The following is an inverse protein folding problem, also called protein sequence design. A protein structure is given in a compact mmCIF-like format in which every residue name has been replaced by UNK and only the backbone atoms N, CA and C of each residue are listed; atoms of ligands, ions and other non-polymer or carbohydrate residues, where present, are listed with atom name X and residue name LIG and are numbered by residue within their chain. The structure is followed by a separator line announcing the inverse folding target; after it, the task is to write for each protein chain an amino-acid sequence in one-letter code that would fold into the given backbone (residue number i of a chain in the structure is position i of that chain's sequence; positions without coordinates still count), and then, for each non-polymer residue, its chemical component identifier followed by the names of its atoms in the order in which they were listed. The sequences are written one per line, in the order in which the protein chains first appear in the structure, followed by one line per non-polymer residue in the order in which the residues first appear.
data_IF_925678305615
#
_entry.id   IF_925678305615
#
_cell.length_a   1.000
_cell.length_b   1.000
_cell.length_c   1.000
_cell.angle_alpha   90.00
_cell.angle_beta   90.00
_cell.angle_gamma   90.00
#
_symmetry.space_group_name_H-M   'P 1'
#
loop_
_entity.id
_entity.type
_entity.pdbx_description
1 polymer ?
#
# COMPACT_ATOMS: atom_id res chain seq x y z
N UNK A 1 -6.75 -13.02 6.97
CA UNK A 1 -6.30 -11.64 6.73
C UNK A 1 -4.77 -11.26 6.36
N UNK A 2 -4.60 -10.65 5.47
CA UNK A 2 -3.10 -10.56 5.31
C UNK A 2 -3.20 -8.93 4.88
N UNK A 3 -2.07 -8.48 5.23
CA UNK A 3 -1.30 -7.19 5.21
C UNK A 3 -0.30 -6.91 4.09
N UNK A 4 -0.65 -5.90 3.47
CA UNK A 4 0.06 -5.38 2.36
C UNK A 4 0.70 -3.78 2.34
N UNK A 5 1.67 -3.65 1.63
CA UNK A 5 2.45 -1.67 1.39
C UNK A 5 1.98 -1.78 0.14
N UNK A 6 1.29 -0.47 -0.29
CA UNK A 6 1.88 -0.43 -1.77
C UNK A 6 1.74 1.36 -1.70
N UNK A 7 2.43 1.80 -2.78
CA UNK A 7 3.56 2.89 -3.05
C UNK A 7 2.49 3.16 -4.56
N UNK A 8 2.13 4.68 -3.97
CA UNK A 8 1.85 5.43 -5.05
C UNK A 8 2.74 6.78 -5.06
N UNK A 9 2.69 7.47 -5.98
CA UNK A 9 2.82 8.74 -6.44
C UNK A 9 2.21 9.77 -6.03
N UNK A 10 2.27 10.44 -5.06
CA UNK A 10 1.10 11.81 -4.74
C UNK A 10 0.52 12.29 -5.85
N UNK A 11 1.68 12.57 -6.89
CA UNK A 11 1.55 13.65 -7.65
C UNK A 11 0.53 12.92 -8.75
N UNK A 12 0.32 11.42 -9.09
CA UNK A 12 -0.21 10.75 -10.04
C UNK A 12 -1.85 10.24 -9.11
N UNK A 13 -1.59 9.48 -7.80
CA UNK A 13 -2.58 9.45 -7.11
C UNK A 13 -2.11 9.64 -5.67
N UNK A 14 -3.00 10.44 -4.95
CA UNK A 14 -2.40 10.44 -3.70
C UNK A 14 -3.37 9.70 -2.77
N UNK A 15 -3.04 9.61 -1.40
CA UNK A 15 -4.51 9.37 -0.50
C UNK A 15 -5.54 10.11 -0.13
N UNK A 16 -5.07 11.40 -0.10
CA UNK A 16 -6.81 12.29 -0.69
C UNK A 16 -7.41 12.18 -1.31
N UNK A 17 -6.76 11.69 -3.12
CA UNK A 17 -7.55 11.34 -3.99
C UNK A 17 -9.00 10.17 -3.41
N UNK A 18 -8.14 9.29 -2.68
CA UNK A 18 -8.33 7.85 -2.47
C UNK A 18 -9.75 8.33 -1.05
N UNK A 19 -9.54 9.30 -0.44
CA UNK A 19 -10.54 9.68 0.83
C UNK A 19 -11.70 10.41 -0.14
N UNK A 20 -11.13 11.02 -1.24
CA UNK A 20 -12.57 12.00 -1.65
C UNK A 20 -13.18 10.92 -2.47
N UNK A 21 -12.52 9.57 -3.72
CA UNK A 21 -12.77 9.16 -4.24
C UNK A 21 -13.94 7.89 -3.62
N UNK A 22 -13.48 7.09 -2.15
CA UNK A 22 -13.59 6.36 -1.68
C UNK A 22 -13.41 4.99 -1.67
N UNK A 23 -13.94 4.46 -3.08
CA UNK A 23 -13.14 3.79 -3.62
C UNK A 23 -12.19 4.13 -4.90
N UNK A 24 -11.34 2.76 -5.48
CA UNK A 24 -10.42 2.88 -6.46
C UNK A 24 -10.14 1.46 -6.98
N UNK A 25 -9.56 1.85 -8.07
CA UNK A 25 -9.21 0.26 -8.78
C UNK A 25 -7.43 1.13 -8.68
N UNK A 26 -6.54 -0.63 -7.88
CA UNK A 26 -5.59 -0.18 -8.21
C UNK A 26 -5.17 -0.61 -9.43
N UNK A 27 -4.73 -0.22 -10.22
CA UNK A 27 -4.17 -0.05 -11.36
C UNK A 27 -3.16 0.32 -11.59
N UNK A 28 -2.33 0.11 -12.98
CA UNK A 28 -1.06 0.70 -13.53
C UNK A 28 0.65 -0.36 -13.01
N UNK A 29 0.39 -1.25 -12.43
CA UNK A 29 1.25 -2.05 -11.95
C UNK A 29 1.94 -2.57 -13.26
N UNK A 30 3.31 -2.58 -13.14
CA UNK A 30 3.78 -2.94 -14.47
C UNK A 30 5.04 -3.70 -13.77
N UNK A 31 5.17 -4.31 -12.86
CA UNK A 31 6.43 -4.83 -12.26
C UNK A 31 5.66 -6.27 -11.78
N UNK A 32 6.66 -7.62 -12.42
CA UNK A 32 6.05 -9.02 -12.39
C UNK A 32 6.22 -8.91 -10.67
N UNK A 33 7.04 -8.89 -9.73
CA UNK A 33 6.94 -9.38 -8.37
C UNK A 33 5.69 -8.55 -7.92
N UNK A 34 5.27 -7.44 -8.11
CA UNK A 34 4.39 -6.41 -7.68
C UNK A 34 2.83 -7.34 -8.05
N UNK A 35 2.93 -8.11 -9.51
CA UNK A 35 1.86 -8.27 -9.95
C UNK A 35 1.61 -9.98 -9.13
N UNK A 36 2.49 -10.43 -8.54
CA UNK A 36 1.80 -11.62 -8.24
C UNK A 36 1.76 -11.61 -6.69
N UNK A 37 2.30 -10.39 -5.96
CA UNK A 37 1.35 -9.51 -4.95
C UNK A 37 0.22 -9.57 -4.76
N UNK A 38 -0.04 -8.57 -5.52
CA UNK A 38 -1.62 -8.34 -6.24
C UNK A 38 -2.57 -9.49 -5.84
N UNK A 39 -2.09 -10.72 -6.80
CA UNK A 39 -2.82 -11.66 -7.34
C UNK A 39 -2.59 -12.49 -5.66
N UNK A 40 -2.30 -12.12 -4.52
CA UNK A 40 -2.58 -12.91 -3.75
C UNK A 40 -3.30 -12.60 -2.42
N UNK A 41 -3.40 -11.00 -3.34
CA UNK A 41 -4.54 -10.35 -1.82
C UNK A 41 -5.90 -10.72 -2.03
N UNK A 42 -6.49 -10.81 -1.16
CA UNK A 42 -7.88 -11.58 -0.82
C UNK A 42 -8.84 -10.17 -0.08
N UNK A 43 -10.48 -10.23 -1.08
CA UNK A 43 -11.45 -9.43 -0.01
C UNK A 43 -11.27 -9.26 1.56
N UNK A 44 -11.38 -8.05 2.32
CA UNK A 44 -10.84 -7.91 3.78
C UNK A 44 -9.22 -7.75 3.96
N UNK A 45 -8.62 -8.11 3.38
CA UNK A 45 -7.09 -7.45 3.18
C UNK A 45 -6.70 -6.20 3.49
N UNK A 46 -6.04 -5.83 4.61
CA UNK A 46 -5.44 -4.20 4.83
C UNK A 46 -4.37 -3.54 3.79
N UNK A 47 -4.44 -2.74 3.42
CA UNK A 47 -3.61 -2.19 2.35
C UNK A 47 -3.40 -1.36 3.47
N UNK A 48 -1.94 -1.17 3.68
CA UNK A 48 -1.12 0.57 3.68
C UNK A 48 -0.59 1.61 2.81
N UNK A 49 -1.25 2.41 2.60
CA UNK A 49 -0.60 3.60 1.60
C UNK A 49 0.53 4.65 1.79
N UNK A 50 1.63 4.20 0.66
CA UNK A 50 2.68 4.53 1.10
C UNK A 50 2.69 6.05 -0.52
N UNK A 51 3.19 7.19 0.59
CA UNK A 51 3.62 8.15 -0.69
C UNK A 51 5.21 8.34 -0.98
N UNK A 52 5.36 7.99 -2.47
CA UNK A 52 6.71 8.27 -2.53
C UNK A 52 7.05 9.63 -3.16
N UNK A 53 8.14 9.32 -3.64
CA UNK A 53 8.13 10.96 -4.09
C UNK A 53 8.57 12.00 -2.80
N UNK A 54 8.21 12.64 -2.46
CA UNK A 54 8.56 13.99 -1.86
C UNK A 54 8.14 13.82 -0.12
N UNK A 55 6.97 12.90 -0.32
CA UNK A 55 6.52 12.17 1.14
C UNK A 55 7.09 11.33 1.75
N UNK A 56 7.43 10.62 0.89
CA UNK A 56 7.80 9.34 1.40
C UNK A 56 7.84 8.76 2.88
N UNK A 57 6.45 8.63 2.78
CA UNK A 57 5.57 8.75 4.16
C UNK A 57 4.74 7.65 4.48
N UNK A 58 4.13 6.71 4.99
CA UNK A 58 2.72 6.07 4.99
C UNK A 58 1.67 6.75 5.75
N UNK A 59 0.63 7.19 4.73
CA UNK A 59 -0.19 7.91 5.27
C UNK A 59 -1.51 7.41 5.30
N UNK A 60 -2.23 6.20 4.58
CA UNK A 60 -3.16 5.83 5.06
C UNK A 60 -3.15 4.43 5.46
N UNK A 61 -4.83 3.67 5.40
CA UNK A 61 -4.88 2.42 5.70
C UNK A 61 -6.49 2.30 4.48
N UNK A 62 -5.73 1.14 3.76
CA UNK A 62 -7.51 0.80 2.78
C UNK A 62 -7.68 -0.23 3.39
N UNK A 63 -8.45 -1.07 3.12
CA UNK A 63 -9.02 -2.13 2.96
C UNK A 63 -9.45 -2.55 0.73
N UNK A 64 -8.51 -3.95 1.02
CA UNK A 64 -9.08 -4.76 -0.41
C UNK A 64 -10.07 -5.20 -0.37
N UNK A 65 -11.40 -4.83 -1.58
CA UNK A 65 -12.64 -4.95 -1.77
C UNK A 65 -12.77 -5.83 -2.71
N UNK A 66 -12.22 -6.30 -3.67
CA UNK A 66 -12.81 -7.34 -4.48
C UNK A 66 -11.70 -8.43 -4.58
N UNK A 67 -11.83 -9.49 -5.17
CA UNK A 67 -10.41 -10.79 -5.74
C UNK A 67 -9.75 -10.03 -6.83
N UNK A 68 -8.15 -10.32 -6.84
CA UNK A 68 -7.67 -9.84 -7.74
C UNK A 68 -8.55 -9.85 -9.22
N UNK A 69 -8.63 -8.51 -10.11
CA UNK A 69 -8.85 -9.05 -11.25
C UNK A 69 -8.11 -8.42 -12.65
N UNK A 70 -8.29 -8.39 -14.23
CA UNK A 70 -7.28 -8.01 -15.05
C UNK A 70 -7.57 -6.12 -14.98
N UNK A 71 -6.28 -5.56 -14.58
CA UNK A 71 -6.04 -4.19 -15.43
C UNK A 71 -6.72 -3.97 -16.16
N UNK A 72 -7.90 -2.94 -16.41
CA UNK A 72 -8.70 -2.20 -17.22
C UNK A 72 -8.03 -1.50 -18.45
N UNK A 73 -6.74 -1.40 -18.43
CA UNK A 73 -6.12 -0.94 -19.54
C UNK A 73 -5.28 -1.74 -19.68
N UNK A 74 -5.01 -3.16 -19.45
CA UNK A 74 -4.14 -4.18 -19.89
C UNK A 74 -4.54 -5.15 -19.35
N UNK A 75 -5.05 -6.00 -20.00
CA UNK A 75 -5.61 -7.67 -19.34
C UNK A 75 -4.29 -8.68 -18.95
N UNK A 76 -2.93 -8.27 -19.42
CA UNK A 76 -1.85 -9.08 -19.29
C UNK A 76 -1.71 -8.67 -17.47
N UNK A 77 -1.80 -7.31 -16.81
CA UNK A 77 -1.74 -7.68 -15.58
C UNK A 77 -2.56 -7.35 -14.74
N UNK A 78 -2.57 -7.38 -13.53
CA UNK A 78 -3.38 -7.79 -12.61
C UNK A 78 -3.82 -5.80 -11.34
N UNK A 79 -5.05 -6.08 -10.98
CA UNK A 79 -5.58 -4.60 -10.64
C UNK A 79 -6.43 -5.48 -9.32
N UNK A 80 -6.71 -4.70 -8.10
CA UNK A 80 -7.48 -5.21 -7.29
C UNK A 80 -8.59 -3.85 -6.94
N UNK A 81 -9.21 -3.58 -6.26
CA UNK A 81 -10.73 -2.77 -6.06
C UNK A 81 -9.79 -2.75 -4.23
N UNK A 82 -9.67 -1.08 -4.10
CA UNK A 82 -9.68 -0.44 -2.85
C UNK A 82 -10.37 0.41 -2.39
N UNK A 83 -10.85 0.33 -1.35
CA UNK A 83 -11.58 0.98 0.39
C UNK A 83 -10.51 2.09 0.78
N UNK A 84 -10.92 3.27 1.18
CA UNK A 84 -10.34 3.94 2.11
C UNK A 84 -10.78 3.70 3.47
N UNK A 85 -10.20 3.69 4.73
CA UNK A 85 -10.64 2.97 5.45
C UNK A 85 -10.20 4.23 6.92
N UNK A 86 -8.83 4.83 7.14
CA UNK A 86 -8.58 5.87 8.25
C UNK A 86 -7.36 6.23 7.23
N UNK A 87 -7.42 7.46 7.39
CA UNK A 87 -5.69 8.15 7.25
C UNK A 87 -5.55 8.27 8.59
N UNK A 88 -4.30 8.34 8.45
CA UNK A 88 -3.16 7.99 9.77
C UNK A 88 -3.72 9.66 9.95
N UNK A 89 -3.36 9.46 11.66
CA UNK A 89 -3.16 11.17 12.75
C UNK A 89 -1.71 11.91 12.23
N UNK A 90 -0.94 10.45 11.68
CA UNK A 90 0.38 10.75 11.91
C UNK A 90 1.26 9.99 10.63
N UNK A 91 1.35 11.04 10.01
CA UNK A 91 2.25 9.88 8.46
C UNK A 91 3.20 9.27 9.27
N UNK A 92 3.85 8.39 8.89
CA UNK A 92 4.98 7.36 9.36
C UNK A 92 6.33 7.52 8.60
N UNK A 93 7.19 8.61 8.34
CA UNK A 93 8.01 8.70 7.66
C UNK A 93 8.79 7.58 7.02
N UNK A 94 9.37 7.43 6.13
CA UNK A 94 10.99 6.55 5.99
C UNK A 94 11.77 6.61 6.57
N UNK A 95 12.14 7.88 7.03
CA UNK A 95 13.16 7.94 7.95
C UNK A 95 13.08 7.12 9.53
N UNK A 96 11.81 7.22 9.97
CA UNK A 96 11.65 6.74 11.00
C UNK A 96 11.58 5.10 10.82
N UNK A 97 11.03 4.63 9.78
CA UNK A 97 11.06 3.08 9.54
C UNK A 97 12.54 2.41 9.39
N UNK A 98 13.04 3.43 8.64
CA UNK A 98 14.40 2.99 8.55
C UNK A 98 15.04 2.17 9.81
N UNK A 99 14.93 2.87 10.88
CA UNK A 99 15.65 2.96 12.25
C UNK A 99 14.56 2.45 13.27
N UNK A 100 13.52 1.74 12.64
CA UNK A 100 12.73 1.39 13.85
C UNK A 100 12.88 -0.35 13.84
N UNK A 101 13.09 -1.16 14.92
CA UNK A 101 13.18 -1.98 14.97
C UNK A 101 12.63 -3.35 14.32
N UNK A 102 11.28 -2.97 14.17
CA UNK A 102 10.12 -3.93 13.44
C UNK A 102 10.60 -3.57 12.28
N UNK A 103 10.25 -2.05 11.92
CA UNK A 103 9.68 -1.55 10.45
C UNK A 103 11.15 -1.62 9.60
N UNK A 104 12.39 -1.67 10.15
CA UNK A 104 13.35 -1.52 9.33
C UNK A 104 13.41 -3.11 8.12
N UNK A 105 12.61 -3.97 8.75
CA UNK A 105 12.88 -5.13 8.13
C UNK A 105 11.84 -5.64 6.93
N UNK A 106 10.83 -4.14 6.64
CA UNK A 106 9.89 -4.34 5.72
C UNK A 106 10.72 -4.46 4.08
N UNK A 107 10.01 -5.24 3.10
CA UNK A 107 10.37 -5.12 1.92
C UNK A 107 10.79 -3.83 1.20
N UNK A 108 9.88 -2.37 1.66
CA UNK A 108 9.67 -0.98 1.58
C UNK A 108 11.26 -0.50 1.73
N UNK A 109 12.18 -0.96 2.66
CA UNK A 109 13.36 -0.56 2.97
C UNK A 109 14.41 -1.24 2.05
N UNK A 110 14.43 -2.73 1.70
CA UNK A 110 15.49 -3.17 1.28
C UNK A 110 14.88 -3.34 -0.27
N UNK A 111 13.67 -3.77 -1.08
CA UNK A 111 13.78 -3.25 -2.17
C UNK A 111 13.12 -2.18 -3.09
N UNK A 112 13.78 -1.09 -3.31
CA UNK A 112 12.99 0.22 -3.49
C UNK A 112 12.22 0.73 -4.87
N UNK A 113 12.32 -0.41 -5.26
CA UNK A 113 11.47 -0.59 -6.77
C UNK A 113 10.01 -1.40 -6.51
N UNK A 114 9.98 -2.08 -5.65
CA UNK A 114 8.74 -2.81 -5.49
C UNK A 114 7.77 -1.58 -4.86
N UNK A 115 7.08 -1.92 -5.74
CA UNK A 115 5.46 -1.23 -5.48
C UNK A 115 3.71 -1.77 -5.21
N UNK A 116 4.66 -2.94 -4.60
CA UNK A 116 3.38 -3.91 -3.68
C UNK A 116 4.12 -4.84 -3.27
N UNK A 117 4.19 -4.45 -1.90
CA UNK A 117 4.46 -6.02 -0.77
C UNK A 117 3.76 -6.32 0.04
N UNK A 118 4.09 -7.40 0.71
CA UNK A 118 3.25 -7.98 1.60
C UNK A 118 4.15 -7.77 3.48
N UNK A 119 3.41 -7.16 4.17
CA UNK A 119 4.16 -6.63 5.13
C UNK A 119 3.70 -7.87 6.82
N UNK A 120 4.44 -7.73 7.71
CA UNK A 120 3.67 -9.09 8.63
C UNK A 120 3.07 -7.99 9.22
N UNK A 121 1.99 -8.67 10.44
CA UNK A 121 1.00 -8.48 11.36
C UNK A 121 1.76 -7.63 12.38
N UNK A 122 3.00 -7.87 12.88
CA UNK A 122 3.51 -6.75 13.57
C UNK A 122 4.09 -5.71 13.34
N UNK A 123 4.69 -5.27 11.72
CA UNK A 123 4.82 -4.12 10.67
C UNK A 123 3.51 -3.39 10.80
N UNK A 124 2.32 -4.26 10.61
CA UNK A 124 0.82 -3.28 10.75
C UNK A 124 0.98 -2.68 11.94
N UNK A 125 1.05 -3.01 13.32
CA UNK A 125 0.46 -2.90 14.04
C UNK A 125 1.32 -1.95 14.57
N UNK A 126 2.37 -2.06 14.29
CA UNK A 126 3.47 -1.12 14.22
C UNK A 126 3.51 0.45 13.51
N UNK A 127 2.88 0.43 12.25
CA UNK A 127 2.82 1.63 11.90
C UNK A 127 1.40 1.71 12.41
N UNK A 128 0.09 1.13 12.54
CA UNK A 128 -1.16 1.65 13.49
C UNK A 128 -0.14 2.70 15.00
N UNK A 129 0.31 2.35 15.64
CA UNK A 129 0.85 2.84 17.03
C UNK A 129 1.47 3.95 16.79
N UNK A 130 2.19 4.15 15.67
CA UNK A 130 3.26 5.20 15.20
C UNK A 130 1.83 5.99 14.58
N UNK A 131 1.25 5.89 13.84
CA UNK A 131 0.21 6.55 13.07
C UNK A 131 -1.03 7.34 13.83
N UNK A 132 -0.86 6.95 15.23
CA UNK A 132 -2.33 7.66 15.78
C UNK A 132 -2.35 9.34 16.08
#
# INVERSE_FOLDING_TARGET
MQYWLLKSDPDVYSWEHLVRDRTTVWDGIRNYQARINLRAMQPGDVAFIYHSQTDKAVVGVAKVISAPHPDPKDAAWTAVDLAAEVSLGSSVSLDVIKVNAILKHMPLVRHTRLSVMPITKAQADELLRLGK
#
